data_IF_727384776705
#
_entry.id   IF_727384776705
#
_cell.length_a   1.000
_cell.length_b   1.000
_cell.length_c   1.000
_cell.angle_alpha   90.00
_cell.angle_beta   90.00
_cell.angle_gamma   90.00
#
_symmetry.space_group_name_H-M   'P 1'
#
loop_
_entity.id
_entity.type
_entity.pdbx_description
1 polymer ?
#
# COMPACT_ATOMS: atom_id res chain seq x y z
N UNK A 1 -17.80 -19.59 21.63
CA UNK A 1 -16.94 -19.30 21.77
C UNK A 1 -15.96 -19.61 20.90
N UNK A 2 -16.63 -20.21 20.20
CA UNK A 2 -15.63 -20.81 18.22
C UNK A 2 -15.19 -19.02 17.44
N UNK A 3 -16.18 -18.22 17.10
CA UNK A 3 -16.24 -17.12 16.61
C UNK A 3 -14.72 -16.20 17.28
N UNK A 4 -14.51 -16.10 18.39
CA UNK A 4 -13.44 -15.33 18.53
C UNK A 4 -12.42 -15.87 19.01
N UNK A 5 -12.05 -17.14 18.46
CA UNK A 5 -10.50 -18.12 18.58
C UNK A 5 -10.46 -17.72 16.98
N UNK A 6 -11.43 -17.93 16.85
CA UNK A 6 -10.74 -17.95 14.78
C UNK A 6 -10.87 -16.20 14.31
N UNK A 7 -11.47 -15.34 14.94
CA UNK A 7 -10.97 -14.42 14.61
C UNK A 7 -9.68 -13.50 14.97
N UNK A 8 -9.08 -13.84 16.27
CA UNK A 8 -7.99 -13.91 17.07
C UNK A 8 -6.79 -14.39 15.72
N UNK A 9 -7.00 -15.78 15.74
CA UNK A 9 -5.91 -16.34 15.47
C UNK A 9 -5.50 -15.92 13.52
N UNK A 10 -6.86 -15.42 12.50
CA UNK A 10 -7.00 -14.49 11.71
C UNK A 10 -6.10 -13.25 11.77
N UNK A 11 -6.18 -12.27 12.76
CA UNK A 11 -5.53 -11.60 13.21
C UNK A 11 -3.99 -11.15 13.41
N UNK A 12 -3.86 -12.89 14.06
CA UNK A 12 -2.19 -12.98 14.26
C UNK A 12 -1.43 -13.55 13.28
N UNK A 13 -2.22 -13.97 12.22
CA UNK A 13 -1.38 -14.41 10.68
C UNK A 13 -1.13 -12.89 10.18
N UNK A 14 -1.87 -12.14 10.10
CA UNK A 14 -2.57 -10.79 9.55
C UNK A 14 -1.05 -10.15 9.98
N UNK A 15 -0.51 -10.08 11.23
CA UNK A 15 0.11 -9.42 11.98
C UNK A 15 1.93 -10.26 11.50
N UNK A 16 1.64 -11.30 11.91
CA UNK A 16 3.00 -12.35 10.95
C UNK A 16 3.48 -11.85 9.69
N UNK A 17 2.33 -11.51 8.71
CA UNK A 17 2.47 -11.32 7.56
C UNK A 17 3.42 -9.72 7.60
N UNK A 18 2.73 -8.95 8.11
CA UNK A 18 3.34 -7.23 8.53
C UNK A 18 4.75 -7.50 8.84
N UNK A 19 4.99 -8.05 10.45
CA UNK A 19 6.09 -8.38 10.67
C UNK A 19 7.58 -9.00 9.78
N UNK A 20 6.87 -10.08 9.40
CA UNK A 20 8.04 -10.64 8.16
C UNK A 20 8.33 -9.90 7.27
N UNK A 21 7.58 -8.78 6.46
CA UNK A 21 7.75 -7.48 6.01
C UNK A 21 8.48 -6.38 6.01
N UNK A 22 8.65 -6.34 7.88
CA UNK A 22 9.54 -5.51 8.21
C UNK A 22 10.91 -6.36 8.69
N UNK A 23 10.55 -7.52 8.80
CA UNK A 23 11.82 -8.28 8.48
C UNK A 23 12.99 -7.94 7.15
N UNK A 24 11.70 -8.61 6.19
CA UNK A 24 12.81 -8.20 5.03
C UNK A 24 13.21 -7.00 4.53
N UNK A 25 12.94 -5.60 4.85
CA UNK A 25 12.77 -4.76 4.76
C UNK A 25 14.28 -4.40 5.34
N UNK A 26 14.13 -4.85 6.98
CA UNK A 26 15.56 -4.37 7.69
C UNK A 26 16.81 -4.95 7.30
N UNK A 27 16.65 -6.26 6.26
CA UNK A 27 17.77 -6.37 5.41
C UNK A 27 18.61 -5.61 4.53
N UNK A 28 17.64 -5.14 4.30
CA UNK A 28 17.81 -3.99 2.60
C UNK A 28 18.54 -2.48 3.29
N UNK A 29 18.36 -2.46 4.43
CA UNK A 29 18.72 -1.12 5.77
C UNK A 29 20.07 -0.88 5.86
N UNK A 30 21.18 -0.35 5.37
CA UNK A 30 22.90 -0.33 5.50
C UNK A 30 22.89 0.10 7.31
N UNK A 31 23.33 -0.57 7.76
CA UNK A 31 23.77 -0.62 9.57
C UNK A 31 25.13 -0.60 10.36
N UNK A 32 25.50 -0.70 10.92
CA UNK A 32 26.88 -1.12 11.60
C UNK A 32 26.77 -0.99 12.84
N UNK A 33 26.86 -2.28 13.70
CA UNK A 33 27.08 -3.51 12.91
C UNK A 33 25.80 -4.36 12.04
N UNK A 34 26.29 -5.06 11.08
CA UNK A 34 24.54 -5.35 10.22
C UNK A 34 23.58 -6.14 11.36
N UNK A 35 23.98 -6.30 11.92
CA UNK A 35 22.71 -7.51 12.93
C UNK A 35 22.21 -6.41 14.35
N UNK A 36 22.45 -4.96 13.89
CA UNK A 36 21.75 -3.94 14.79
C UNK A 36 20.20 -4.22 14.98
N UNK A 37 19.67 -4.64 15.99
CA UNK A 37 18.27 -3.82 16.56
C UNK A 37 17.54 -2.72 16.07
N UNK A 38 17.05 -2.80 15.08
CA UNK A 38 16.20 -1.61 15.06
C UNK A 38 14.34 -1.79 15.60
N UNK A 39 13.93 -1.23 16.35
CA UNK A 39 12.47 -0.63 16.52
C UNK A 39 11.99 -0.74 14.93
N UNK A 40 10.31 -0.62 14.80
CA UNK A 40 9.67 -0.60 13.50
C UNK A 40 10.28 0.51 13.16
N UNK A 41 9.80 1.97 13.88
CA UNK A 41 10.37 3.51 13.76
C UNK A 41 11.26 3.58 12.74
N UNK A 42 12.49 3.58 13.65
CA UNK A 42 13.65 3.67 13.02
C UNK A 42 14.11 2.90 11.49
N UNK A 43 13.37 1.87 11.39
CA UNK A 43 13.28 0.68 10.21
C UNK A 43 12.45 2.01 9.54
N UNK A 44 11.35 2.24 9.56
CA UNK A 44 10.57 3.28 8.45
C UNK A 44 11.21 4.35 8.05
N UNK A 45 12.25 5.03 9.11
CA UNK A 45 13.14 6.54 9.21
C UNK A 45 14.20 6.18 8.14
N UNK A 46 14.97 4.93 8.64
CA UNK A 46 15.71 4.70 8.06
C UNK A 46 16.02 4.10 6.15
N UNK A 47 15.23 3.45 6.03
CA UNK A 47 14.01 3.26 4.64
C UNK A 47 14.12 4.20 4.22
N UNK A 48 12.98 5.65 4.13
CA UNK A 48 13.11 7.02 3.80
C UNK A 48 14.56 7.59 3.64
N UNK A 49 15.20 7.50 4.36
CA UNK A 49 16.42 8.17 4.21
C UNK A 49 17.73 7.44 3.38
N UNK A 50 17.39 6.32 3.34
CA UNK A 50 18.10 4.97 2.08
C UNK A 50 17.89 5.31 0.62
N UNK A 51 16.46 5.28 0.13
CA UNK A 51 15.75 5.47 -0.71
C UNK A 51 16.48 7.04 -1.17
N UNK A 52 16.45 8.31 -0.44
CA UNK A 52 16.93 9.31 -0.80
C UNK A 52 18.24 9.32 -0.89
N UNK A 53 19.44 8.69 -0.63
CA UNK A 53 20.59 8.59 -0.06
C UNK A 53 20.61 8.00 -1.64
N UNK A 54 20.34 6.60 -1.93
CA UNK A 54 20.61 6.56 -3.37
C UNK A 54 19.84 7.64 -4.20
N UNK A 55 18.87 7.89 -4.60
CA UNK A 55 18.38 9.10 -5.76
C UNK A 55 19.61 10.09 -5.56
N UNK A 56 19.87 11.00 -4.71
CA UNK A 56 21.18 11.19 -4.81
C UNK A 56 22.55 11.56 -5.52
N UNK A 57 22.40 9.26 -5.26
CA UNK A 57 23.66 9.38 -5.09
C UNK A 57 23.76 8.95 -7.24
N UNK A 58 22.24 8.50 -7.40
CA UNK A 58 22.22 8.57 -9.05
C UNK A 58 22.39 9.56 -9.47
N UNK A 59 21.55 10.93 -8.97
CA UNK A 59 21.22 12.40 -9.68
C UNK A 59 23.00 12.81 -9.68
N UNK A 60 23.47 12.99 -9.09
CA UNK A 60 24.95 13.30 -8.86
C UNK A 60 25.84 12.68 -9.67
N UNK A 61 25.75 11.27 -10.25
CA UNK A 61 26.11 10.57 -11.04
C UNK A 61 26.14 11.05 -12.86
N UNK A 62 24.83 11.50 -12.81
CA UNK A 62 24.21 11.96 -13.88
C UNK A 62 24.72 13.44 -14.41
N UNK A 63 25.37 14.13 -13.43
CA UNK A 63 26.14 15.93 -13.91
C UNK A 63 25.06 16.51 -13.80
N UNK A 64 23.74 16.40 -13.25
CA UNK A 64 22.78 17.63 -13.30
C UNK A 64 22.92 18.07 -12.17
N UNK A 65 22.84 19.25 -11.72
CA UNK A 65 23.24 20.20 -10.15
C UNK A 65 22.14 19.84 -9.21
N UNK A 66 22.55 18.98 -8.78
CA UNK A 66 21.58 18.86 -7.25
C UNK A 66 21.00 20.13 -7.01
N UNK A 67 19.25 19.58 -6.55
CA UNK A 67 18.81 21.07 -5.87
C UNK A 67 18.56 20.40 -4.91
N UNK A 68 19.54 20.50 -3.60
CA UNK A 68 19.68 20.13 -2.49
C UNK A 68 18.18 20.72 -1.51
N UNK A 69 17.31 19.89 -1.43
CA UNK A 69 16.05 20.47 -0.41
C UNK A 69 15.79 19.27 0.43
N UNK A 70 15.99 19.37 1.40
CA UNK A 70 15.87 18.50 2.63
C UNK A 70 14.05 17.67 2.28
N UNK A 71 12.97 19.10 1.80
CA UNK A 71 11.85 18.26 1.54
C UNK A 71 11.43 17.86 -0.03
N UNK A 72 12.90 17.47 -0.51
CA UNK A 72 12.85 16.73 -2.11
C UNK A 72 12.27 15.62 -1.93
N UNK A 73 12.26 14.37 -0.49
CA UNK A 73 11.45 13.27 -0.11
C UNK A 73 10.34 13.39 0.14
N UNK A 74 9.77 14.45 0.67
CA UNK A 74 8.58 14.75 0.96
C UNK A 74 7.81 14.89 0.21
N UNK A 75 8.24 15.93 -0.94
CA UNK A 75 7.59 16.04 -1.91
C UNK A 75 7.63 14.95 -2.99
N UNK A 76 8.56 14.48 -3.37
CA UNK A 76 8.79 13.06 -3.86
C UNK A 76 7.61 11.87 -3.76
N UNK A 77 7.63 11.29 -1.71
CA UNK A 77 6.74 10.44 -1.39
C UNK A 77 5.42 10.88 -1.73
N UNK A 78 5.04 12.29 -1.42
CA UNK A 78 3.53 13.10 -1.29
C UNK A 78 3.17 13.20 -2.93
N UNK A 79 4.39 13.10 -4.02
CA UNK A 79 3.78 12.99 -5.26
C UNK A 79 3.35 11.81 -6.18
N UNK A 80 4.22 10.71 -5.19
CA UNK A 80 3.65 8.88 -5.10
C UNK A 80 2.63 8.94 -4.43
N UNK A 81 2.47 9.57 -3.67
CA UNK A 81 0.98 9.03 -2.60
C UNK A 81 -0.04 9.60 -3.84
N UNK A 82 0.04 11.17 -4.20
CA UNK A 82 -1.05 11.51 -5.05
C UNK A 82 -1.42 10.82 -6.34
N UNK A 83 -0.29 10.34 -6.58
CA UNK A 83 0.00 9.50 -8.45
C UNK A 83 -0.96 8.19 -7.76
N UNK A 84 -1.07 7.58 -7.22
CA UNK A 84 -1.63 6.28 -6.35
C UNK A 84 -2.95 6.39 -6.40
N UNK A 85 -3.39 7.93 -5.48
CA UNK A 85 -4.56 8.28 -5.39
C UNK A 85 -5.25 8.49 -6.96
N UNK A 86 -4.39 8.65 -7.98
CA UNK A 86 -5.29 9.41 -8.95
C UNK A 86 -5.33 8.15 -9.63
N UNK A 87 -4.28 7.38 -9.55
CA UNK A 87 -4.99 5.77 -10.48
C UNK A 87 -5.90 4.84 -9.58
N UNK A 88 -6.72 5.42 -8.66
CA UNK A 88 -7.80 4.72 -8.08
C UNK A 88 -9.07 4.54 -8.48
N UNK A 89 -9.46 5.60 -9.70
CA UNK A 89 -10.68 5.89 -10.06
C UNK A 89 -10.77 4.91 -11.93
N UNK A 90 -10.90 3.58 -11.65
CA UNK A 90 -11.46 2.99 -12.18
C UNK A 90 -12.24 1.50 -11.89
N UNK A 91 -12.24 1.69 -10.48
CA UNK A 91 -13.27 0.22 -10.01
C UNK A 91 -14.10 0.43 -9.84
N UNK A 92 -14.85 1.30 -10.45
CA UNK A 92 -16.30 1.71 -10.35
C UNK A 92 -16.80 2.04 -12.11
N UNK A 93 -16.91 1.49 -13.11
CA UNK A 93 -18.17 1.89 -14.11
C UNK A 93 -18.10 0.64 -15.02
N UNK A 94 -18.13 -0.66 -14.96
CA UNK A 94 -18.99 -1.36 -16.16
C UNK A 94 -19.99 -1.35 -15.73
N UNK A 95 -21.01 0.08 -16.31
CA UNK A 95 -21.36 0.34 -17.35
C UNK A 95 -22.64 -1.27 -17.74
N UNK A 96 -23.62 -0.63 -16.57
CA UNK A 96 -24.68 -1.25 -17.07
C UNK A 96 -25.25 -1.33 -18.21
N UNK A 97 -25.18 -3.31 -18.75
CA UNK A 97 -25.27 -3.36 -20.03
C UNK A 97 -27.38 -4.01 -19.82
N UNK A 98 -27.89 -3.15 -19.65
CA UNK A 98 -29.56 -3.95 -20.69
C UNK A 98 -29.91 -5.30 -20.29
N UNK A 99 -30.71 -4.96 -19.03
CA UNK A 99 -31.53 -6.14 -18.83
C UNK A 99 -33.07 -5.52 -19.27
N UNK A 100 -33.53 -6.31 -20.54
CA UNK A 100 -34.84 -6.28 -21.06
C UNK A 100 -35.87 -6.43 -20.01
N UNK A 101 -36.80 -5.39 -19.14
CA UNK A 101 -38.08 -5.65 -18.48
C UNK A 101 -39.13 -6.32 -19.84
N UNK A 102 -39.91 -7.40 -19.59
CA UNK A 102 -40.53 -7.73 -20.12
C UNK A 102 -42.18 -7.92 -19.23
N UNK A 103 -43.10 -6.63 -19.43
CA UNK A 103 -44.00 -6.51 -19.68
C UNK A 103 -45.19 -6.72 -18.22
N UNK A 104 -45.42 -5.76 -17.81
CA UNK A 104 -47.00 -6.13 -16.99
C UNK A 104 -47.92 -6.75 -17.80
N UNK A 105 -48.62 -7.84 -16.65
CA UNK A 105 -49.83 -8.24 -17.30
C UNK A 105 -50.32 -9.02 -15.64
N UNK A 106 -51.19 -8.02 -14.74
CA UNK A 106 -51.90 -8.86 -14.28
C UNK A 106 -52.89 -9.75 -14.71
N UNK A 107 -53.35 -10.94 -14.48
CA UNK A 107 -54.49 -11.57 -14.24
C UNK A 107 -54.10 -12.39 -13.05
N UNK A 108 -55.63 -12.55 -13.03
CA UNK A 108 -56.16 -13.00 -11.26
C UNK A 108 -56.51 -14.50 -11.26
N UNK A 109 -56.53 -15.39 -9.70
CA UNK A 109 -56.80 -16.45 -9.62
C UNK A 109 -55.78 -17.42 -9.27
N UNK A 110 -55.51 -17.41 -7.77
CA UNK A 110 -56.35 -18.42 -6.69
C UNK A 110 -55.84 -19.70 -6.63
N UNK A 111 -55.59 -20.57 -5.92
CA UNK A 111 -56.04 -22.02 -5.36
C UNK A 111 -54.98 -22.75 -4.97
N UNK A 112 -54.37 -22.82 -3.61
CA UNK A 112 -53.94 -24.21 -2.80
C UNK A 112 -52.46 -23.80 -2.59
#
# INVERSE_FOLDING_TARGET
MTKKVFTNTRERWRQHNVNTAFTELRKLIPTHPPEKKLSKNEILRLAMRYINFLVQLLESQSGQPASHSPTALLTFLRGNVERLHSSSRTWGLASDTDAPSPGSSCDSTEAW
#
